data_IF_744760960935
#
_entry.id   IF_744760960935
#
_cell.length_a   1.000
_cell.length_b   1.000
_cell.length_c   1.000
_cell.angle_alpha   90.00
_cell.angle_beta   90.00
_cell.angle_gamma   90.00
#
_symmetry.space_group_name_H-M   'P 1'
#
loop_
_entity.id
_entity.type
_entity.pdbx_description
1 polymer ?
#
# COMPACT_ATOMS: atom_id res chain seq x y z
N UNK A 1 5.36 11.65 4.92
CA UNK A 1 5.49 12.40 3.54
C UNK A 1 4.24 12.94 2.85
N UNK A 2 4.30 14.00 1.92
CA UNK A 2 2.72 14.81 2.01
C UNK A 2 2.16 14.16 0.33
N UNK A 3 1.28 14.14 -0.14
CA UNK A 3 0.79 13.35 -1.13
C UNK A 3 0.68 13.82 -2.85
N UNK A 4 0.74 15.09 -2.66
CA UNK A 4 1.39 15.73 -3.89
C UNK A 4 2.66 15.27 -4.20
N UNK A 5 3.62 14.96 -3.35
CA UNK A 5 4.68 14.53 -3.20
C UNK A 5 5.27 13.42 -3.88
N UNK A 6 4.43 12.58 -2.62
CA UNK A 6 4.33 11.41 -2.99
C UNK A 6 3.84 10.53 -4.58
N UNK A 7 2.59 11.36 -4.85
CA UNK A 7 2.20 10.89 -6.08
C UNK A 7 3.40 11.44 -7.56
N UNK A 8 3.86 12.62 -7.62
CA UNK A 8 5.08 13.14 -8.14
C UNK A 8 6.27 11.80 -8.04
N UNK A 9 6.56 11.72 -7.15
CA UNK A 9 7.93 10.60 -7.00
C UNK A 9 7.55 9.14 -7.64
N UNK A 10 6.19 8.93 -7.61
CA UNK A 10 5.93 7.01 -8.21
C UNK A 10 5.70 7.41 -9.21
N UNK A 11 4.86 8.33 -9.73
CA UNK A 11 4.81 9.06 -11.42
C UNK A 11 6.08 8.67 -12.01
N UNK A 12 7.01 9.27 -11.78
CA UNK A 12 8.41 9.05 -12.35
C UNK A 12 8.99 8.00 -12.29
N UNK A 13 8.47 7.14 -11.07
CA UNK A 13 8.77 5.66 -10.95
C UNK A 13 7.94 4.85 -12.12
N UNK A 14 7.29 5.13 -12.78
CA UNK A 14 6.17 4.63 -13.43
C UNK A 14 5.00 3.97 -13.15
N UNK A 15 4.46 4.55 -11.88
CA UNK A 15 3.44 3.96 -11.44
C UNK A 15 2.52 5.04 -11.92
N UNK A 16 1.53 4.61 -13.15
CA UNK A 16 0.31 5.53 -13.35
C UNK A 16 -0.77 5.08 -13.29
N UNK A 17 -1.06 4.02 -12.92
CA UNK A 17 -2.53 3.93 -11.89
C UNK A 17 -2.25 4.55 -10.38
N UNK A 18 -2.95 5.88 -9.96
CA UNK A 18 -2.91 5.57 -8.55
C UNK A 18 -4.32 6.02 -8.56
N UNK A 19 -5.05 5.56 -6.86
CA UNK A 19 -6.12 5.16 -6.46
C UNK A 19 -5.99 5.46 -4.98
N UNK A 20 -7.17 5.86 -4.56
CA UNK A 20 -7.10 6.48 -3.36
C UNK A 20 -8.28 5.22 -2.48
N UNK A 21 -7.98 4.90 -1.34
CA UNK A 21 -9.06 3.56 -0.95
C UNK A 21 -8.99 3.48 0.33
N UNK A 22 -9.87 3.21 1.27
CA UNK A 22 -10.69 3.47 2.92
C UNK A 22 -11.16 1.83 2.87
N UNK A 23 -10.46 1.47 4.51
CA UNK A 23 -10.51 0.49 4.53
C UNK A 23 -10.89 -0.09 5.98
N UNK A 24 -11.82 -0.62 6.26
CA UNK A 24 -13.23 -0.67 7.50
C UNK A 24 -12.07 -0.38 8.72
N UNK A 25 -12.69 -0.20 10.23
CA UNK A 25 -11.75 -0.56 11.54
C UNK A 25 -11.79 -1.45 11.77
N UNK A 26 -11.12 -2.24 12.09
CA UNK A 26 -10.37 -3.50 12.55
C UNK A 26 -10.58 -5.00 11.25
N UNK A 27 -10.55 -4.10 9.67
CA UNK A 27 -10.58 -4.85 8.40
C UNK A 27 -9.05 -6.01 8.61
N UNK A 28 -9.25 -7.42 8.06
CA UNK A 28 -8.07 -8.05 7.94
C UNK A 28 -7.91 -7.98 6.74
N UNK A 29 -7.40 -8.13 5.65
CA UNK A 29 -7.59 -8.78 4.55
C UNK A 29 -7.15 -10.25 4.35
N UNK A 30 -7.25 -11.05 3.60
CA UNK A 30 -6.64 -12.23 3.44
C UNK A 30 -5.14 -12.26 2.99
N UNK A 31 -4.46 -13.56 3.01
CA UNK A 31 -3.35 -13.68 1.93
C UNK A 31 -3.79 -13.63 0.45
N UNK A 32 -2.90 -12.51 0.26
CA UNK A 32 -3.19 -12.72 -1.12
C UNK A 32 -1.46 -12.34 -2.12
N UNK A 33 -1.54 -11.84 -3.52
CA UNK A 33 -0.68 -11.57 -4.45
C UNK A 33 -1.13 -10.75 -5.18
N UNK A 34 -0.45 -10.00 -5.64
CA UNK A 34 -0.51 -8.64 -6.93
C UNK A 34 0.53 -9.27 -7.65
N UNK A 35 -0.01 -9.22 -9.37
CA UNK A 35 0.75 -9.20 -10.84
C UNK A 35 1.61 -7.62 -10.37
N UNK A 36 1.93 -6.99 -10.24
CA UNK A 36 2.07 -5.48 -9.94
C UNK A 36 2.82 -4.83 -8.87
N UNK A 37 4.52 -4.25 -9.11
CA UNK A 37 4.42 -3.72 -7.74
C UNK A 37 3.79 -2.47 -7.09
N UNK A 38 3.77 -2.02 -5.99
CA UNK A 38 2.84 -1.61 -5.32
C UNK A 38 3.87 -0.09 -4.41
N UNK A 39 3.17 0.64 -4.23
CA UNK A 39 3.62 1.56 -3.14
C UNK A 39 2.63 2.17 -2.75
N UNK A 40 2.62 2.94 -0.99
CA UNK A 40 1.45 2.90 -0.55
C UNK A 40 2.15 3.87 0.41
N UNK A 41 1.08 5.15 0.30
CA UNK A 41 0.91 6.66 1.63
C UNK A 41 -0.35 6.49 2.31
N UNK A 42 -0.18 6.27 3.85
CA UNK A 42 -1.46 6.27 4.59
C UNK A 42 -1.47 7.76 4.79
N UNK A 43 -2.62 7.85 4.59
CA UNK A 43 -3.15 9.16 4.89
C UNK A 43 -4.17 9.63 5.79
N UNK A 44 -4.79 8.68 6.57
CA UNK A 44 -5.54 8.50 8.10
C UNK A 44 -5.29 7.32 8.40
N UNK A 45 -5.40 6.85 9.53
CA UNK A 45 -5.93 5.75 10.77
C UNK A 45 -4.65 4.96 10.56
N UNK A 46 -4.58 3.49 10.46
CA UNK A 46 -3.39 2.66 10.51
C UNK A 46 -3.69 1.30 9.61
N UNK A 47 -2.70 1.14 9.07
CA UNK A 47 -2.47 -0.13 7.89
C UNK A 47 -0.97 -0.90 8.52
N UNK A 48 -1.17 -1.98 8.48
CA UNK A 48 -0.05 -3.28 9.13
C UNK A 48 0.10 -3.96 7.77
N UNK A 49 1.19 -4.04 7.23
CA UNK A 49 1.32 -4.78 6.13
C UNK A 49 2.07 -5.98 6.50
N UNK A 50 1.78 -7.07 6.55
CA UNK A 50 2.34 -8.66 6.87
C UNK A 50 2.56 -8.98 5.70
N UNK A 51 4.32 -9.30 5.76
CA UNK A 51 4.84 -10.07 4.47
C UNK A 51 5.77 -10.95 5.13
N UNK A 52 6.19 -12.38 4.86
CA UNK A 52 7.13 -12.89 5.18
C UNK A 52 7.54 -13.12 6.94
N UNK A 53 5.81 -13.11 7.55
CA UNK A 53 5.90 -12.95 8.93
C UNK A 53 6.48 -11.89 9.59
N UNK A 54 6.90 -11.21 8.59
CA UNK A 54 7.71 -9.43 9.29
C UNK A 54 6.10 -8.17 9.11
N UNK A 55 5.51 -7.91 10.28
CA UNK A 55 4.87 -6.72 10.44
C UNK A 55 5.14 -5.51 10.32
N UNK A 56 4.46 -4.56 9.37
CA UNK A 56 5.24 -3.43 8.90
C UNK A 56 4.01 -2.13 9.06
N UNK A 57 4.13 -2.10 10.30
CA UNK A 57 3.03 -0.83 10.86
C UNK A 57 2.95 0.44 10.21
N UNK A 58 2.22 1.45 9.11
CA UNK A 58 2.54 1.96 8.64
C UNK A 58 1.27 3.56 9.69
N UNK A 59 1.96 4.38 9.81
CA UNK A 59 1.00 5.35 10.67
C UNK A 59 0.98 6.95 9.19
N UNK A 60 0.08 7.78 9.41
CA UNK A 60 -0.26 9.05 8.64
C UNK A 60 1.38 9.61 7.93
N UNK A 61 1.68 9.58 6.61
CA UNK A 61 2.60 10.20 6.41
C UNK A 61 3.70 9.08 6.28
N UNK A 62 3.84 7.81 6.38
CA UNK A 62 4.29 6.87 6.58
C UNK A 62 3.98 5.95 4.95
N UNK A 63 4.90 5.42 4.00
CA UNK A 63 4.91 4.77 2.78
C UNK A 63 5.48 3.54 2.47
N UNK A 64 5.02 2.67 1.79
CA UNK A 64 5.41 1.13 1.78
C UNK A 64 5.58 0.60 0.76
N UNK A 65 6.79 -0.05 -0.01
CA UNK A 65 6.75 -0.36 -1.35
C UNK A 65 6.77 -2.12 -1.16
N UNK A 66 6.09 -2.44 -2.51
CA UNK A 66 5.89 -3.79 -2.57
C UNK A 66 6.32 -4.52 -3.76
N UNK A 67 6.89 -5.46 -4.08
CA UNK A 67 7.53 -5.71 -5.72
C UNK A 67 6.08 -7.00 -5.84
N UNK A 68 6.21 -7.12 -7.11
CA UNK A 68 4.75 -7.80 -7.93
C UNK A 68 5.55 -9.34 -7.31
N UNK A 69 4.00 -10.30 -7.30
CA UNK A 69 4.19 -11.38 -6.44
C UNK A 69 4.60 -11.36 -5.56
N UNK A 70 4.51 -10.74 -4.21
CA UNK A 70 4.65 -10.38 -2.99
C UNK A 70 3.63 -11.11 -2.33
N UNK A 71 3.78 -12.16 -1.68
CA UNK A 71 2.66 -12.75 -0.96
C UNK A 71 2.55 -11.90 0.59
N UNK A 72 1.71 -11.39 1.13
CA UNK A 72 1.27 -10.76 2.20
C UNK A 72 0.01 -10.55 2.58
N UNK A 73 -0.50 -10.55 3.81
CA UNK A 73 -1.81 -9.44 3.83
C UNK A 73 -2.17 -8.10 4.45
N UNK A 74 -2.94 -7.55 4.76
CA UNK A 74 -3.17 -6.64 5.84
C UNK A 74 -4.20 -6.37 6.64
N UNK A 75 -3.75 -5.67 7.94
CA UNK A 75 -4.44 -5.74 8.94
C UNK A 75 -4.60 -3.90 9.26
N UNK A 76 -6.03 -3.60 9.31
CA UNK A 76 -5.96 -1.65 9.55
C UNK A 76 -6.56 -2.34 11.22
N UNK A 77 -6.30 -0.63 11.44
CA UNK A 77 -6.50 -0.51 13.00
C UNK A 77 -7.89 0.26 13.36
N UNK A 78 -8.55 0.45 14.72
CA UNK A 78 -9.36 0.60 15.48
C UNK A 78 -10.00 2.15 14.71
N UNK A 79 -9.52 3.00 13.70
CA UNK A 79 -9.91 3.52 13.06
C UNK A 79 -10.02 3.95 11.31
N UNK A 80 -9.76 2.26 11.00
CA UNK A 80 -9.86 1.67 9.68
C UNK A 80 -8.67 2.59 9.21
N UNK A 81 -8.48 3.06 7.92
CA UNK A 81 -7.28 3.64 7.28
C UNK A 81 -7.61 4.05 5.54
N UNK A 82 -7.21 5.59 5.75
CA UNK A 82 -7.49 6.09 3.91
C UNK A 82 -5.98 6.19 3.63
N UNK A 83 -5.82 5.35 2.48
CA UNK A 83 -4.38 5.53 1.16
C UNK A 83 -4.49 5.47 0.37
N UNK A 84 -3.33 6.23 -0.71
CA UNK A 84 -2.85 6.39 -1.80
C UNK A 84 -2.27 5.17 -2.40
N UNK A 85 -2.78 4.07 -3.28
CA UNK A 85 -2.07 3.24 -3.72
C UNK A 85 -1.26 3.11 -5.19
N UNK A 86 -0.44 3.32 -5.76
CA UNK A 86 0.05 3.72 -6.95
C UNK A 86 0.55 1.87 -7.35
N UNK A 87 0.41 1.60 -8.72
CA UNK A 87 0.31 0.55 -8.97
C UNK A 87 1.25 0.44 -10.57
N UNK A 88 2.04 -0.58 -10.70
CA UNK A 88 2.92 -0.33 -11.93
C UNK A 88 3.34 -1.80 -12.01
N UNK A 89 2.76 -2.54 -13.57
CA UNK A 89 2.99 -3.47 -14.40
C UNK A 89 4.34 -3.61 -14.52
N UNK A 90 4.51 -5.36 -14.11
CA UNK A 90 5.56 -5.59 -14.47
C UNK A 90 5.67 -6.82 -15.60
N UNK A 91 6.95 -6.41 -16.61
CA UNK A 91 6.94 -7.80 -17.47
C UNK A 91 6.45 -8.96 -17.17
N UNK A 92 5.59 -9.85 -17.75
CA UNK A 92 6.03 -11.41 -17.83
C UNK A 92 6.61 -11.99 -17.55
N UNK A 93 7.02 -12.87 -16.61
CA UNK A 93 8.33 -13.56 -16.55
C UNK A 93 8.60 -14.61 -17.80
#
# INVERSE_FOLDING_TARGET
MQRAEFESAIRGEGFSEIIEKTAQPNFEAQPHTHPWDVRILVLEGQMTVVKQGVAHVCNPGDTFAMAAHCDHFERYGPAGSTYVLGRREVAPA
#
